data_IF_335680280265
#
_entry.id   IF_335680280265
#
_cell.length_a   1.000
_cell.length_b   1.000
_cell.length_c   1.000
_cell.angle_alpha   90.00
_cell.angle_beta   90.00
_cell.angle_gamma   90.00
#
_symmetry.space_group_name_H-M   'P 1'
#
loop_
_entity.id
_entity.type
_entity.pdbx_description
1 polymer ?
#
# COMPACT_ATOMS: atom_id res chain seq x y z
N UNK A 1 3.35 -9.89 22.63
CA UNK A 1 5.25 -9.72 22.53
C UNK A 1 4.87 -8.83 20.80
N UNK A 2 4.64 -7.46 20.64
CA UNK A 2 4.47 -7.35 19.03
C UNK A 2 5.77 -6.21 18.81
N UNK A 3 6.30 -6.19 19.54
CA UNK A 3 7.79 -5.28 19.20
C UNK A 3 9.26 -5.79 18.78
N UNK A 4 9.09 -7.06 17.95
CA UNK A 4 10.22 -7.44 17.15
C UNK A 4 10.09 -7.23 15.82
N UNK A 5 9.04 -6.58 15.17
CA UNK A 5 9.05 -6.10 13.55
C UNK A 5 9.48 -4.81 13.71
N UNK A 6 10.84 -4.54 13.15
CA UNK A 6 11.32 -3.05 12.52
C UNK A 6 9.91 -2.32 11.73
N UNK A 7 9.81 -1.17 12.10
CA UNK A 7 8.85 -0.53 11.42
C UNK A 7 9.89 0.26 10.30
N UNK A 8 9.47 0.14 8.73
CA UNK A 8 10.51 1.00 7.99
C UNK A 8 9.60 1.93 7.45
N UNK A 9 10.30 3.12 7.01
CA UNK A 9 9.68 4.39 6.20
C UNK A 9 10.60 5.10 5.15
N UNK A 10 9.83 4.58 4.14
CA UNK A 10 10.45 4.99 3.11
C UNK A 10 9.79 6.13 2.12
N UNK A 11 10.80 6.96 1.33
CA UNK A 11 10.08 8.27 0.83
C UNK A 11 10.59 9.34 1.94
N UNK A 12 10.05 11.05 1.33
CA UNK A 12 10.28 12.16 2.26
C UNK A 12 9.32 12.04 3.38
N UNK A 13 9.99 12.11 4.82
CA UNK A 13 8.99 11.91 6.05
C UNK A 13 9.11 13.51 6.92
N UNK A 14 8.72 13.85 7.38
CA UNK A 14 9.04 15.03 8.67
C UNK A 14 9.92 14.36 10.14
N UNK A 15 10.06 15.17 10.56
CA UNK A 15 11.26 15.34 11.71
C UNK A 15 10.80 14.46 12.69
N UNK A 16 9.55 13.97 13.20
CA UNK A 16 8.37 13.24 13.71
C UNK A 16 9.15 11.99 13.56
N UNK A 17 8.98 11.96 12.49
CA UNK A 17 9.36 10.30 11.87
C UNK A 17 10.46 9.68 12.83
N UNK A 18 11.40 10.34 12.72
CA UNK A 18 12.70 10.01 13.73
C UNK A 18 12.46 9.89 14.96
N UNK A 19 11.36 10.42 15.69
CA UNK A 19 11.42 10.28 16.98
C UNK A 19 10.36 8.91 17.55
N UNK A 20 9.89 8.20 16.59
CA UNK A 20 9.69 6.94 16.56
C UNK A 20 10.38 5.73 17.45
N UNK A 21 9.54 5.10 18.07
CA UNK A 21 10.62 3.72 18.52
C UNK A 21 10.47 2.93 17.17
N UNK A 22 12.43 2.15 17.34
CA UNK A 22 12.68 1.04 16.39
C UNK A 22 12.04 1.13 15.11
N UNK A 23 11.99 2.65 14.32
CA UNK A 23 12.03 3.10 13.16
C UNK A 23 13.67 2.99 12.02
N UNK A 24 13.15 2.96 10.78
CA UNK A 24 14.14 3.01 9.84
C UNK A 24 13.69 4.08 8.73
N UNK A 25 14.25 5.48 8.72
CA UNK A 25 13.96 6.06 7.93
C UNK A 25 15.16 6.43 6.56
N UNK A 26 14.42 5.78 5.50
CA UNK A 26 15.28 5.86 4.43
C UNK A 26 15.31 6.95 3.37
N UNK A 27 14.78 7.62 3.63
CA UNK A 27 14.61 8.66 2.69
C UNK A 27 14.17 8.14 0.94
N UNK A 28 14.18 8.77 0.11
CA UNK A 28 14.06 8.14 -1.36
C UNK A 28 15.14 7.58 -1.01
N UNK A 29 14.40 6.26 -2.35
CA UNK A 29 15.71 5.05 -2.42
C UNK A 29 15.06 4.78 -3.80
N UNK A 30 15.71 3.98 -4.59
CA UNK A 30 16.17 3.34 -5.72
C UNK A 30 15.03 2.77 -6.69
N UNK A 31 14.16 2.30 -7.27
CA UNK A 31 13.06 1.43 -7.61
C UNK A 31 13.03 -0.07 -7.39
N UNK A 32 14.69 -0.21 -7.25
CA UNK A 32 15.20 -1.83 -6.85
C UNK A 32 14.98 -2.00 -5.19
N UNK A 33 15.85 -0.90 -4.77
CA UNK A 33 15.55 -1.04 -3.42
C UNK A 33 14.20 -0.68 -2.74
N UNK A 34 13.51 -0.41 -3.15
CA UNK A 34 11.95 -0.10 -2.61
C UNK A 34 11.38 -1.55 -3.21
N UNK A 35 11.40 -2.01 -3.99
CA UNK A 35 10.84 -3.72 -4.43
C UNK A 35 11.95 -4.38 -3.63
N UNK A 36 12.91 -4.19 -3.59
CA UNK A 36 13.92 -5.30 -1.94
C UNK A 36 13.31 -5.19 -0.85
N UNK A 37 12.38 -3.91 -0.37
CA UNK A 37 12.04 -3.58 0.99
C UNK A 37 10.71 -4.37 0.95
N UNK A 38 9.64 -3.42 -0.33
CA UNK A 38 9.07 -4.32 0.13
C UNK A 38 8.83 -5.95 0.27
N UNK A 39 9.37 -6.26 -0.81
CA UNK A 39 9.59 -8.24 -1.01
C UNK A 39 9.86 -8.16 0.49
N UNK A 40 10.34 -7.78 1.38
CA UNK A 40 10.86 -8.33 2.19
C UNK A 40 10.44 -8.11 3.35
N UNK A 41 8.98 -7.31 3.39
CA UNK A 41 8.14 -6.45 4.24
C UNK A 41 7.04 -7.71 4.59
N UNK A 42 7.02 -7.75 5.90
CA UNK A 42 5.61 -8.47 6.18
C UNK A 42 4.35 -7.91 5.64
N UNK A 43 3.78 -6.62 6.08
CA UNK A 43 3.33 -6.15 5.19
C UNK A 43 3.27 -4.68 4.54
N UNK A 44 2.48 -4.25 4.26
CA UNK A 44 2.54 -2.39 3.77
C UNK A 44 1.68 -1.67 4.74
N UNK A 45 1.74 -1.17 5.77
CA UNK A 45 0.76 -0.19 6.12
C UNK A 45 0.27 0.99 5.75
N UNK A 46 -0.55 1.29 4.94
CA UNK A 46 -0.84 2.21 4.07
C UNK A 46 -2.00 3.18 5.09
N UNK A 47 -1.51 4.32 5.65
CA UNK A 47 -2.86 5.24 6.29
C UNK A 47 -3.25 6.17 6.15
N UNK A 48 -3.84 6.02 4.52
CA UNK A 48 -4.19 7.36 3.74
C UNK A 48 -5.70 7.72 3.79
N UNK A 49 -6.32 9.12 4.11
CA UNK A 49 -7.46 9.10 4.45
C UNK A 49 -7.93 10.03 2.93
N UNK A 50 -7.32 10.40 1.73
CA UNK A 50 -7.19 10.31 0.66
C UNK A 50 -6.95 9.72 -0.69
N UNK A 51 -7.15 9.29 -1.48
CA UNK A 51 -6.06 8.48 -2.56
C UNK A 51 -6.98 8.87 -3.82
N UNK A 52 -6.17 8.72 -4.65
CA UNK A 52 -6.45 8.46 -6.36
C UNK A 52 -6.06 7.13 -6.23
N UNK A 53 -5.28 6.49 -6.88
CA UNK A 53 -5.32 4.79 -7.32
C UNK A 53 -4.86 3.95 -6.16
N UNK A 54 -3.73 5.02 -5.51
CA UNK A 54 -2.95 4.04 -4.37
C UNK A 54 -1.94 3.45 -5.26
N UNK A 55 -1.13 3.50 -5.84
CA UNK A 55 0.36 3.20 -6.01
C UNK A 55 0.84 2.43 -4.81
N UNK A 56 1.32 2.73 -4.15
CA UNK A 56 2.17 2.33 -2.63
C UNK A 56 1.76 0.92 -2.53
N UNK A 57 0.34 0.58 -2.45
CA UNK A 57 -0.59 -0.30 -2.09
C UNK A 57 -0.49 -1.38 -3.12
N UNK A 58 -0.73 -1.33 -4.61
CA UNK A 58 -0.36 -1.81 -6.01
C UNK A 58 0.79 -2.16 -6.27
N UNK A 59 1.55 -1.42 -6.06
CA UNK A 59 3.22 -2.00 -5.85
C UNK A 59 3.58 -3.13 -4.70
N UNK A 60 3.36 -2.65 -3.68
CA UNK A 60 3.16 -3.83 -2.81
C UNK A 60 2.48 -5.60 -2.79
N UNK A 61 1.15 -5.09 -3.41
CA UNK A 61 0.99 -6.90 -4.10
C UNK A 61 1.60 -7.17 -4.69
N UNK A 62 1.96 -6.27 -5.72
CA UNK A 62 3.05 -6.61 -6.96
C UNK A 62 4.17 -7.36 -6.79
N UNK A 63 4.84 -7.06 -5.43
CA UNK A 63 5.88 -7.86 -4.81
C UNK A 63 5.46 -8.58 -4.46
N UNK A 64 4.29 -9.46 -3.87
CA UNK A 64 3.75 -9.97 -3.29
C UNK A 64 3.78 -9.92 -1.24
N UNK A 65 3.47 -8.46 -1.15
CA UNK A 65 3.42 -7.99 -0.05
C UNK A 65 2.48 -7.48 0.59
N UNK A 66 1.53 -8.51 1.54
CA UNK A 66 0.69 -7.73 2.24
C UNK A 66 -0.44 -6.71 2.36
N UNK A 67 -1.36 -6.26 1.98
CA UNK A 67 -1.40 -4.51 2.50
C UNK A 67 -2.24 -4.31 3.86
N UNK A 68 -2.35 -4.04 4.56
CA UNK A 68 -3.24 -3.29 5.44
C UNK A 68 -3.17 -1.67 5.27
N UNK A 69 -4.33 -1.54 5.03
CA UNK A 69 -4.56 0.03 4.55
C UNK A 69 -5.98 0.29 4.88
N UNK A 70 -6.11 1.92 5.42
CA UNK A 70 -7.72 2.39 5.65
C UNK A 70 -8.81 2.29 4.74
N UNK A 71 -9.93 2.26 5.04
CA UNK A 71 -11.20 1.56 4.67
C UNK A 71 -11.60 3.07 3.72
N UNK A 72 -11.06 3.66 2.72
CA UNK A 72 -11.52 4.42 2.11
C UNK A 72 -12.33 3.84 0.24
N UNK A 73 -12.68 4.91 0.16
CA UNK A 73 -13.83 4.04 -1.56
C UNK A 73 -12.66 3.46 -2.64
N UNK A 74 -11.70 4.23 -3.18
CA UNK A 74 -10.78 4.56 -3.65
C UNK A 74 -9.42 3.51 -3.61
N UNK A 75 -9.20 3.01 -2.04
CA UNK A 75 -8.54 1.71 -2.18
C UNK A 75 -9.26 0.51 -2.21
N UNK A 76 -10.85 0.55 -1.86
CA UNK A 76 -11.84 -0.38 -2.30
C UNK A 76 -11.70 -0.73 -3.63
N UNK A 77 -11.87 0.35 -4.44
CA UNK A 77 -12.54 0.14 -6.01
C UNK A 77 -11.10 -0.60 -6.46
N UNK A 78 -9.95 -0.31 -6.17
CA UNK A 78 -8.11 -0.71 -6.45
C UNK A 78 -8.05 -2.02 -5.94
N UNK A 79 -8.38 -2.25 -4.60
CA UNK A 79 -7.31 -3.77 -4.01
C UNK A 79 -8.76 -4.42 -3.83
N UNK A 80 -9.73 -4.25 -3.94
CA UNK A 80 -11.01 -5.33 -3.63
C UNK A 80 -10.40 -5.95 -2.40
N UNK A 81 -10.50 -7.52 -2.70
CA UNK A 81 -10.59 -8.01 -1.65
C UNK A 81 -8.83 -8.80 -1.39
N UNK A 82 -7.94 -7.86 -1.76
CA UNK A 82 -6.30 -8.22 -1.92
C UNK A 82 -5.72 -7.34 -0.96
N UNK A 83 -6.12 -6.56 0.10
CA UNK A 83 -5.94 -5.82 1.27
C UNK A 83 -6.91 -5.80 2.03
N UNK A 84 -6.29 -6.05 3.90
CA UNK A 84 -7.14 -5.70 4.77
C UNK A 84 -6.97 -4.28 5.34
N UNK A 85 -8.41 -4.29 5.35
CA UNK A 85 -9.09 -3.18 5.99
C UNK A 85 -9.63 -2.52 7.23
N UNK A 86 -8.48 -1.73 8.08
CA UNK A 86 -8.99 -1.41 9.44
C UNK A 86 -8.88 0.05 9.47
N UNK A 87 -9.10 0.73 10.73
CA UNK A 87 -9.28 1.76 11.09
C UNK A 87 -8.23 1.94 11.41
N UNK A 88 -7.60 3.38 11.28
CA UNK A 88 -6.41 4.11 11.21
C UNK A 88 -5.76 3.45 12.97
N UNK A 89 -6.58 3.67 13.78
CA UNK A 89 -5.76 3.14 15.24
C UNK A 89 -5.57 1.86 15.01
N UNK A 90 -5.93 0.75 14.45
CA UNK A 90 -5.89 -0.81 14.31
C UNK A 90 -4.90 -1.14 12.81
N UNK A 91 -4.54 -0.29 12.65
CA UNK A 91 -3.48 -0.25 10.99
C UNK A 91 -2.42 -1.57 11.81
N UNK A 92 -1.53 -1.16 12.38
CA UNK A 92 -0.61 -1.64 12.61
C UNK A 92 -0.54 -3.16 14.04
N UNK A 93 -1.91 -2.93 15.07
CA UNK A 93 -1.70 -4.34 15.55
C UNK A 93 -2.55 -5.32 14.06
N UNK A 94 -3.21 -5.04 13.17
CA UNK A 94 -3.52 -5.81 12.40
C UNK A 94 -2.57 -6.30 11.50
N UNK A 95 -1.42 -5.19 11.11
CA UNK A 95 0.07 -5.90 10.62
C UNK A 95 0.55 -6.80 10.95
N UNK A 96 0.93 -6.23 12.21
CA UNK A 96 1.49 -7.10 13.08
C UNK A 96 0.82 -8.62 13.68
N UNK A 97 -0.15 -8.63 13.04
CA UNK A 97 -0.88 -10.21 13.16
C UNK A 97 -0.78 -10.78 11.85
N UNK A 98 -0.33 -10.28 10.86
CA UNK A 98 -0.08 -11.18 9.43
C UNK A 98 0.76 -12.51 9.88
N UNK A 99 0.37 -13.23 9.45
CA UNK A 99 1.71 -14.74 9.33
C UNK A 99 0.90 -15.30 7.88
N UNK A 100 2.12 -15.37 7.36
CA UNK A 100 1.50 -16.40 6.21
C UNK A 100 1.52 -15.62 4.71
N UNK A 101 0.62 -16.24 4.11
CA UNK A 101 1.12 -16.33 2.24
C UNK A 101 1.05 -14.76 1.56
N UNK A 102 2.23 -15.01 0.64
CA UNK A 102 2.52 -13.60 -0.33
C UNK A 102 1.22 -13.34 -0.96
N UNK A 103 0.93 -11.77 -1.03
CA UNK A 103 -0.12 -11.51 -1.28
C UNK A 103 -0.31 -11.88 -2.99
N UNK A 104 -1.37 -11.52 -3.42
CA UNK A 104 -2.15 -11.68 -4.77
C UNK A 104 -1.92 -10.44 -5.70
N UNK A 105 -1.06 -10.17 -6.68
CA UNK A 105 -0.91 -9.15 -7.67
C UNK A 105 -2.52 -8.66 -7.70
N UNK A 106 -2.59 -7.41 -8.57
CA UNK A 106 -3.20 -7.16 -9.42
C UNK A 106 -3.30 -7.96 -10.82
N UNK A 107 -4.90 -8.52 -11.00
CA UNK A 107 -5.02 -9.51 -12.10
C UNK A 107 -5.12 -8.16 -13.44
N UNK A 108 -4.38 -7.14 -13.64
CA UNK A 108 -4.64 -5.91 -14.64
C UNK A 108 -3.53 -5.44 -15.01
N UNK A 109 -3.37 -4.75 -16.27
CA UNK A 109 -2.50 -4.22 -16.67
C UNK A 109 -2.38 -2.60 -16.49
N UNK A 110 -1.42 -1.66 -16.83
CA UNK A 110 -1.99 -0.41 -17.04
C UNK A 110 -2.17 -0.15 -18.26
N UNK A 111 -2.24 -0.57 -19.44
CA UNK A 111 -3.16 -0.76 -20.79
C UNK A 111 -4.72 -1.12 -20.83
N UNK A 112 -5.24 -2.28 -19.70
CA UNK A 112 -6.30 -2.04 -19.27
C UNK A 112 -7.02 -0.85 -18.35
N UNK A 113 -6.27 -0.40 -17.44
CA UNK A 113 -6.66 0.82 -16.19
C UNK A 113 -6.60 2.24 -17.90
N UNK A 114 -5.78 2.15 -18.02
CA UNK A 114 -5.85 2.99 -19.33
C UNK A 114 -7.57 3.30 -19.95
N UNK A 115 -7.16 2.21 -20.48
CA UNK A 115 -8.83 1.64 -21.29
C UNK A 115 -10.25 1.83 -20.66
N UNK A 116 -10.16 1.43 -19.65
CA UNK A 116 -11.44 1.34 -18.18
C UNK A 116 -11.33 3.26 -18.17
N UNK A 117 -10.16 3.67 -17.96
CA UNK A 117 -10.21 5.52 -17.89
C UNK A 117 -10.95 6.55 -19.01
N UNK A 118 -10.66 5.95 -19.97
CA UNK A 118 -10.81 6.13 -21.22
C UNK A 118 -12.33 5.94 -21.51
N UNK A 119 -12.75 4.60 -21.44
CA UNK A 119 -14.25 4.98 -21.51
C UNK A 119 -15.21 5.18 -20.72
N UNK A 120 -15.08 5.64 -19.39
CA UNK A 120 -15.35 6.41 -18.75
C UNK A 120 -15.91 8.31 -18.82
N UNK A 121 -14.49 8.46 -19.41
CA UNK A 121 -14.57 9.93 -20.23
C UNK A 121 -15.41 10.02 -21.50
N UNK A 122 -14.96 8.64 -22.19
CA UNK A 122 -15.57 9.16 -23.33
C UNK A 122 -17.53 8.59 -23.17
N UNK A 123 -17.74 8.08 -22.48
CA UNK A 123 -19.14 8.16 -22.42
C UNK A 123 -19.97 9.11 -21.81
N UNK A 124 -18.77 9.91 -21.10
CA UNK A 124 -19.49 11.56 -19.92
C UNK A 124 -19.52 12.38 -21.21
N UNK A 125 -18.37 12.13 -22.24
CA UNK A 125 -18.71 13.48 -23.45
C UNK A 125 -20.13 12.81 -24.37
N UNK A 126 -20.36 11.67 -24.18
CA UNK A 126 -21.67 11.29 -25.37
C UNK A 126 -23.22 11.47 -24.83
N UNK A 127 -23.37 11.73 -23.52
CA UNK A 127 -24.52 11.92 -22.60
C UNK A 127 -25.16 11.00 -22.17
#
# INVERSE_FOLDING_TARGET
AATDVPLVLVGPTKPWAHELPNVTVTGHVADEELAAILTGARALVFPSDDEGYGLPPVEALACGTPVVCTDIPALREVLGDRATYAPFNELLPTAWAINGAPARPLERTWEDVGRETWGVYADAIRG
#
